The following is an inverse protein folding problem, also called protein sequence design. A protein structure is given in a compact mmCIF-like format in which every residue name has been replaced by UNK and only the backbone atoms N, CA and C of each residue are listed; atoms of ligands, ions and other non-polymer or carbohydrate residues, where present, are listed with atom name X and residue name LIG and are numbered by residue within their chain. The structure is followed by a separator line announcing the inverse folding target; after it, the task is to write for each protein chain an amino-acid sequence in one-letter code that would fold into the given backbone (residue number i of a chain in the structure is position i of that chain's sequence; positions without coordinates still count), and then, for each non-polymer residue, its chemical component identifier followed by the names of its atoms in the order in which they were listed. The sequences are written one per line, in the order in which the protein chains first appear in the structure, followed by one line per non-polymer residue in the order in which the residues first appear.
data_IF_716234335698
#
_entry.id   IF_716234335698
#
_cell.length_a   1.000
_cell.length_b   1.000
_cell.length_c   1.000
_cell.angle_alpha   90.00
_cell.angle_beta   90.00
_cell.angle_gamma   90.00
#
_symmetry.space_group_name_H-M   'P 1'
#
loop_
_entity.id
_entity.type
_entity.pdbx_description
1 polymer ?
#
# COMPACT_ATOMS: atom_id res chain seq x y z
N UNK A 1 18.90 -15.37 30.27
CA UNK A 1 18.48 -13.75 30.93
C UNK A 1 18.16 -13.24 29.73
N UNK A 2 16.76 -12.52 29.90
CA UNK A 2 16.50 -11.90 28.87
C UNK A 2 16.59 -10.27 29.60
N UNK A 3 17.80 -9.27 28.92
CA UNK A 3 18.39 -8.10 29.90
C UNK A 3 16.29 -7.29 29.42
N UNK A 4 15.92 -6.90 30.79
CA UNK A 4 15.11 -5.78 30.02
C UNK A 4 15.79 -4.47 29.67
N UNK A 5 15.40 -4.11 28.43
CA UNK A 5 16.23 -3.01 28.12
C UNK A 5 15.61 -1.88 28.96
N UNK A 6 15.64 -0.62 28.77
CA UNK A 6 15.65 0.65 29.24
C UNK A 6 15.00 1.01 28.46
N UNK A 7 13.60 1.46 28.30
CA UNK A 7 13.12 2.48 26.95
C UNK A 7 13.45 3.66 26.54
N UNK A 8 14.06 4.74 28.00
CA UNK A 8 14.52 5.82 27.91
C UNK A 8 16.21 5.72 27.21
N UNK A 9 16.73 4.73 27.59
CA UNK A 9 17.95 4.18 26.94
C UNK A 9 18.24 4.16 25.76
N UNK A 10 18.48 5.35 24.58
CA UNK A 10 18.17 5.54 23.36
C UNK A 10 19.85 4.65 22.77
N UNK A 11 20.75 4.66 23.63
CA UNK A 11 21.86 4.19 23.12
C UNK A 11 21.94 2.20 23.14
N UNK A 12 20.75 1.98 24.07
CA UNK A 12 20.78 0.70 24.34
C UNK A 12 19.60 -0.09 23.81
N UNK A 13 19.00 0.45 23.41
CA UNK A 13 17.91 0.68 22.39
C UNK A 13 18.43 0.40 21.00
N UNK A 14 18.95 1.04 20.49
CA UNK A 14 19.46 1.27 19.23
C UNK A 14 20.36 0.02 19.05
N UNK A 15 21.45 -0.19 20.13
CA UNK A 15 22.34 -1.45 20.30
C UNK A 15 21.65 -2.69 20.21
N UNK A 16 20.37 -2.87 20.59
CA UNK A 16 19.12 -3.54 20.55
C UNK A 16 18.61 -3.99 19.26
N UNK A 17 18.47 -3.06 18.72
CA UNK A 17 17.64 -3.21 16.87
C UNK A 17 18.98 -3.98 16.33
N UNK A 18 19.10 -4.93 16.00
CA UNK A 18 19.96 -6.25 15.30
C UNK A 18 19.09 -6.07 14.17
N UNK A 19 18.02 -6.04 13.64
CA UNK A 19 17.33 -6.31 12.72
C UNK A 19 16.84 -5.19 11.64
N UNK A 20 17.33 -3.83 12.45
CA UNK A 20 17.05 -2.63 11.58
C UNK A 20 15.57 -2.05 11.71
N UNK A 21 14.64 -2.88 12.89
CA UNK A 21 13.42 -2.35 12.91
C UNK A 21 12.99 -0.93 12.50
N UNK A 22 13.57 -0.46 13.81
CA UNK A 22 13.66 1.40 14.34
C UNK A 22 13.63 1.58 12.77
N UNK A 23 15.09 1.52 11.94
CA UNK A 23 14.95 2.35 10.94
C UNK A 23 13.89 1.60 9.95
N UNK A 24 13.73 0.54 9.87
CA UNK A 24 12.48 0.55 8.71
C UNK A 24 11.07 0.91 9.03
N UNK A 25 10.79 1.20 10.84
CA UNK A 25 9.67 1.75 10.74
C UNK A 25 9.57 3.02 10.59
N UNK A 26 11.25 4.15 10.83
CA UNK A 26 11.34 5.30 10.34
C UNK A 26 10.86 5.55 8.80
N UNK A 27 10.92 4.62 8.03
CA UNK A 27 10.88 4.70 6.42
C UNK A 27 9.41 5.02 6.06
N UNK A 28 8.52 5.22 6.94
CA UNK A 28 6.83 4.54 6.57
C UNK A 28 6.35 5.98 5.63
N UNK A 29 7.11 6.86 6.07
CA UNK A 29 6.58 8.75 5.02
C UNK A 29 7.18 7.91 3.55
N UNK A 30 8.31 8.02 4.13
CA UNK A 30 9.12 8.09 2.95
C UNK A 30 8.72 6.86 1.56
N UNK A 31 7.68 5.80 2.20
CA UNK A 31 7.25 5.11 1.51
C UNK A 31 6.46 5.63 0.94
N UNK A 32 5.63 6.21 1.86
CA UNK A 32 4.27 7.21 1.41
C UNK A 32 4.43 7.94 0.12
N UNK A 33 5.69 8.74 0.61
CA UNK A 33 6.37 9.61 -0.74
C UNK A 33 6.61 9.13 -1.84
N UNK A 34 6.98 8.21 -1.56
CA UNK A 34 8.05 7.39 -3.08
C UNK A 34 6.19 6.73 -3.98
N UNK A 35 5.46 6.26 -3.14
CA UNK A 35 3.75 6.52 -4.02
C UNK A 35 3.86 8.10 -4.50
N UNK A 36 3.50 9.18 -3.99
CA UNK A 36 3.12 10.15 -4.49
C UNK A 36 4.04 10.86 -5.47
N UNK A 37 5.54 10.13 -5.39
CA UNK A 37 6.04 10.43 -6.62
C UNK A 37 5.75 9.69 -7.91
N UNK A 38 5.29 8.09 -7.59
CA UNK A 38 4.85 7.86 -8.83
C UNK A 38 3.44 8.08 -9.73
N UNK A 39 2.61 8.50 -8.83
CA UNK A 39 1.70 9.50 -9.59
C UNK A 39 1.73 10.72 -10.03
N UNK A 40 2.56 11.74 -9.59
CA UNK A 40 3.59 12.68 -10.24
C UNK A 40 4.16 12.45 -11.73
N UNK A 41 4.83 11.44 -11.80
CA UNK A 41 4.85 10.72 -12.74
C UNK A 41 3.83 9.96 -13.90
N UNK A 42 2.62 10.05 -13.58
CA UNK A 42 1.74 9.83 -14.15
C UNK A 42 1.48 8.28 -14.51
N UNK A 43 1.91 7.79 -13.14
CA UNK A 43 1.81 5.99 -12.94
C UNK A 43 -0.16 5.62 -12.59
N UNK A 44 -0.64 6.30 -12.65
CA UNK A 44 -2.12 6.16 -12.56
C UNK A 44 -2.96 6.72 -13.43
N UNK A 45 -2.22 7.51 -14.87
CA UNK A 45 -3.27 8.23 -15.38
C UNK A 45 -3.63 6.85 -16.29
N UNK A 46 -3.65 5.98 -16.49
CA UNK A 46 -4.35 4.85 -17.31
C UNK A 46 -5.85 4.47 -16.29
N UNK A 47 -5.86 4.46 -15.04
CA UNK A 47 -6.82 4.81 -14.32
C UNK A 47 -7.90 5.87 -14.43
N UNK A 48 -7.58 6.82 -14.96
CA UNK A 48 -8.55 8.04 -15.45
C UNK A 48 -9.36 8.38 -16.55
N UNK A 49 -10.94 7.82 -16.68
CA UNK A 49 -11.55 6.83 -17.37
C UNK A 49 -12.84 8.19 -17.49
N UNK A 50 -13.76 8.45 -18.48
CA UNK A 50 -14.97 9.01 -18.37
C UNK A 50 -15.46 8.11 -17.86
N UNK A 51 -15.46 6.44 -18.20
CA UNK A 51 -16.48 6.01 -17.51
C UNK A 51 -16.53 5.86 -15.64
N UNK A 52 -17.65 5.77 -15.30
CA UNK A 52 -17.87 5.93 -13.57
C UNK A 52 -17.56 4.97 -13.05
N UNK A 53 -16.29 3.87 -12.43
CA UNK A 53 -16.14 3.01 -12.05
C UNK A 53 -17.06 2.41 -10.73
N UNK A 54 -17.06 1.12 -10.89
CA UNK A 54 -18.58 0.55 -10.72
C UNK A 54 -17.70 0.07 -8.93
N UNK A 55 -16.88 -0.78 -8.71
CA UNK A 55 -16.41 -1.09 -7.80
C UNK A 55 -14.67 -0.71 -7.50
N UNK A 56 -14.31 -1.20 -6.42
CA UNK A 56 -13.03 -1.19 -6.33
C UNK A 56 -12.75 -2.38 -5.16
N UNK A 57 -11.86 -3.51 -5.92
CA UNK A 57 -11.95 -4.49 -5.45
C UNK A 57 -10.22 -4.88 -5.06
N UNK A 58 -9.71 -4.94 -3.85
CA UNK A 58 -8.56 -4.81 -3.25
C UNK A 58 -8.19 -6.54 -2.54
N UNK A 59 -7.42 -6.95 -4.07
CA UNK A 59 -7.25 -8.37 -3.47
C UNK A 59 -5.87 -8.59 -2.76
N UNK A 60 -6.00 -9.30 -1.61
CA UNK A 60 -4.30 -9.90 -0.96
C UNK A 60 -4.73 -10.86 -0.51
N UNK A 61 -3.63 -11.46 -0.14
CA UNK A 61 -3.69 -12.94 0.69
C UNK A 61 -3.31 -12.29 2.20
N UNK A 62 -2.49 -12.32 3.04
CA UNK A 62 -2.40 -11.79 4.29
C UNK A 62 -1.32 -10.61 4.52
N UNK A 63 -0.99 -10.93 6.16
CA UNK A 63 0.30 -9.32 6.47
C UNK A 63 -0.41 -8.36 6.25
N UNK A 64 0.69 -7.21 5.94
CA UNK A 64 0.20 -5.51 6.02
C UNK A 64 -0.15 -5.62 4.86
N UNK A 65 -0.66 -6.14 3.28
CA UNK A 65 -1.47 -5.70 2.36
C UNK A 65 -3.08 -5.90 2.61
N UNK A 66 -3.10 -7.03 3.73
CA UNK A 66 -4.13 -7.70 3.96
C UNK A 66 -5.13 -6.32 4.81
N UNK A 67 -3.84 -6.04 5.59
CA UNK A 67 -4.62 -5.15 7.46
C UNK A 67 -4.71 -3.98 6.31
N UNK A 68 -3.61 -3.64 5.19
CA UNK A 68 -4.15 -2.17 4.61
C UNK A 68 -5.40 -2.32 4.31
N UNK A 69 -5.76 -3.30 3.55
CA UNK A 69 -7.49 -3.81 3.19
C UNK A 69 -8.08 -3.13 3.76
N UNK A 70 -8.25 -3.99 5.33
CA UNK A 70 -8.99 -3.66 6.17
C UNK A 70 -9.26 -2.29 6.33
N UNK A 71 -8.25 -1.65 6.95
CA UNK A 71 -8.37 -0.15 7.61
C UNK A 71 -8.83 0.78 6.08
N UNK A 72 -8.20 0.48 5.24
CA UNK A 72 -9.41 1.38 3.83
C UNK A 72 -10.83 1.08 3.89
N UNK A 73 -11.34 -0.35 4.04
CA UNK A 73 -12.55 -0.57 4.13
C UNK A 73 -13.11 -0.22 5.12
N UNK A 74 -12.54 0.42 6.42
CA UNK A 74 -13.28 0.57 7.53
C UNK A 74 -13.24 1.90 7.58
N UNK A 75 -12.61 2.70 7.21
CA UNK A 75 -12.22 4.00 7.34
C UNK A 75 -13.12 4.70 5.87
N UNK A 76 -13.33 4.12 5.02
CA UNK A 76 -14.26 4.72 3.98
C UNK A 76 -15.33 4.38 3.32
N UNK A 77 -15.59 3.40 4.60
CA UNK A 77 -16.99 2.65 4.03
C UNK A 77 -18.42 3.94 4.22
N UNK A 78 -18.32 4.98 4.74
CA UNK A 78 -19.37 6.22 4.66
C UNK A 78 -19.07 7.54 4.10
N UNK A 79 -17.66 7.71 3.29
CA UNK A 79 -17.16 8.42 2.88
C UNK A 79 -16.95 8.20 0.99
N UNK A 80 -16.82 6.79 0.65
CA UNK A 80 -16.60 6.67 -1.24
C UNK A 80 -18.17 6.16 -1.64
N UNK A 81 -17.69 6.54 -2.71
CA UNK A 81 -19.59 6.84 -3.24
C UNK A 81 -19.31 5.09 -4.12
N UNK A 82 -18.22 4.71 -3.84
CA UNK A 82 -17.70 3.45 -4.62
C UNK A 82 -17.55 2.23 -3.05
N UNK A 83 -17.94 0.81 -3.96
CA UNK A 83 -18.55 -0.43 -3.30
C UNK A 83 -16.94 -0.55 -3.20
N UNK A 84 -16.41 -0.38 -2.03
CA UNK A 84 -15.03 -1.06 -1.68
C UNK A 84 -14.89 -2.56 -0.76
N UNK A 85 -14.40 -3.59 -2.11
CA UNK A 85 -14.44 -5.02 -1.72
C UNK A 85 -13.38 -5.34 -1.30
N UNK A 86 -12.99 -5.90 0.27
CA UNK A 86 -11.62 -6.77 0.18
C UNK A 86 -12.36 -8.36 -0.05
N UNK A 87 -10.94 -9.14 -0.99
CA UNK A 87 -10.92 -10.56 -1.27
C UNK A 87 -9.62 -11.11 -1.37
N UNK A 88 -9.27 -12.51 -1.00
CA UNK A 88 -8.22 -13.23 -1.19
C UNK A 88 -8.00 -13.73 -2.76
N UNK A 89 -8.88 -14.06 -3.27
CA UNK A 89 -8.97 -13.97 -4.69
C UNK A 89 -9.70 -13.57 -5.53
N UNK A 90 -9.72 -13.31 -6.68
CA UNK A 90 -10.15 -12.39 -7.77
C UNK A 90 -11.30 -12.66 -7.98
N UNK A 91 -12.74 -11.87 -7.34
CA UNK A 91 -14.06 -12.22 -7.66
C UNK A 91 -14.25 -12.50 -9.04
N UNK A 92 -15.13 -13.29 -9.69
CA UNK A 92 -15.74 -14.02 -10.95
C UNK A 92 -16.50 -13.02 -11.41
N UNK A 93 -17.38 -11.98 -10.60
CA UNK A 93 -18.05 -11.15 -11.45
C UNK A 93 -17.20 -9.69 -11.73
N UNK A 94 -16.33 -9.41 -11.88
CA UNK A 94 -15.08 -8.35 -11.90
C UNK A 94 -14.85 -8.18 -13.34
N UNK A 95 -14.87 -7.10 -13.88
CA UNK A 95 -15.45 -6.55 -15.53
C UNK A 95 -14.64 -5.35 -15.78
N UNK A 96 -14.78 -4.98 -16.97
CA UNK A 96 -13.80 -3.53 -17.68
C UNK A 96 -14.64 -1.93 -16.56
N UNK A 97 -15.45 -1.88 -15.82
CA UNK A 97 -15.86 -0.81 -15.03
C UNK A 97 -15.47 -1.21 -13.65
N UNK A 98 -14.48 -2.00 -13.48
CA UNK A 98 -13.88 -2.15 -12.09
C UNK A 98 -12.52 -2.14 -12.39
N UNK A 99 -11.94 -1.73 -10.65
CA UNK A 99 -10.50 -1.61 -10.55
C UNK A 99 -10.20 -2.56 -9.77
N UNK A 100 -9.08 -3.41 -9.92
CA UNK A 100 -8.55 -4.21 -9.00
C UNK A 100 -6.99 -3.77 -8.25
N UNK A 101 -6.89 -4.02 -7.54
CA UNK A 101 -5.69 -3.25 -6.41
C UNK A 101 -5.11 -4.63 -6.24
N UNK A 102 -4.16 -5.55 -6.42
CA UNK A 102 -3.62 -6.67 -5.82
C UNK A 102 -2.40 -5.98 -5.26
N UNK A 103 -2.61 -6.51 -4.13
CA UNK A 103 -1.55 -6.19 -2.75
C UNK A 103 -0.95 -7.28 -2.54
N UNK A 104 0.60 -6.90 -2.13
CA UNK A 104 1.18 -8.28 -1.38
C UNK A 104 2.80 -7.93 -1.08
N UNK A 105 2.95 -8.86 -0.96
CA UNK A 105 4.56 -8.86 -0.72
C UNK A 105 5.69 -9.49 -1.49
N UNK A 106 4.84 -10.59 -1.78
CA UNK A 106 5.41 -11.97 -2.39
C UNK A 106 5.04 -11.50 -3.56
N UNK A 107 6.26 -11.56 -4.80
CA UNK A 107 6.10 -11.44 -6.35
C UNK A 107 5.49 -13.03 -7.04
N UNK A 108 5.84 -13.96 -5.81
CA UNK A 108 5.72 -15.47 -6.19
C UNK A 108 4.30 -15.88 -5.73
N UNK A 109 3.40 -14.99 -5.14
CA UNK A 109 2.24 -15.66 -4.89
C UNK A 109 1.00 -15.90 -6.14
N UNK A 110 1.09 -17.53 -6.22
CA UNK A 110 0.23 -17.53 -7.15
C UNK A 110 -1.46 -17.05 -7.18
N UNK A 111 -1.59 -17.07 -6.13
CA UNK A 111 -3.43 -16.76 -5.76
C UNK A 111 -3.06 -15.08 -6.56
N UNK A 112 -2.13 -14.21 -6.41
CA UNK A 112 -2.01 -12.76 -6.65
C UNK A 112 -2.04 -13.21 -8.07
N UNK A 113 -1.01 -13.71 -9.02
CA UNK A 113 -0.61 -13.67 -10.25
C UNK A 113 -2.25 -13.97 -11.14
N UNK A 114 -2.54 -15.14 -10.74
CA UNK A 114 -4.12 -15.55 -10.68
C UNK A 114 -5.08 -14.28 -10.93
N UNK A 115 -4.98 -13.31 -9.80
CA UNK A 115 -5.99 -12.65 -9.92
C UNK A 115 -5.51 -11.11 -10.88
N UNK A 116 -4.30 -11.19 -11.23
CA UNK A 116 -3.44 -10.42 -11.76
C UNK A 116 -4.22 -10.78 -13.71
N UNK A 117 -4.11 -12.18 -13.75
CA UNK A 117 -4.51 -12.69 -14.89
C UNK A 117 -6.18 -12.43 -15.16
N UNK A 118 -6.86 -13.05 -13.80
CA UNK A 118 -8.58 -12.78 -14.73
C UNK A 118 -8.95 -11.40 -14.75
N UNK A 119 -8.27 -10.18 -14.09
CA UNK A 119 -8.56 -8.97 -14.10
C UNK A 119 -7.99 -8.31 -15.15
N UNK A 120 -6.92 -8.46 -15.59
CA UNK A 120 -6.73 -8.05 -16.79
C UNK A 120 -7.13 -8.66 -18.18
N UNK A 121 -7.48 -10.49 -17.99
CA UNK A 121 -8.50 -10.64 -19.42
C UNK A 121 -9.92 -10.45 -19.11
N UNK A 122 -10.74 -9.92 -18.23
CA UNK A 122 -11.41 -9.27 -17.98
C UNK A 122 -12.00 -8.00 -18.50
N UNK A 123 -10.81 -7.35 -18.42
CA UNK A 123 -10.89 -5.89 -19.15
C UNK A 123 -10.90 -5.04 -17.66
N UNK A 124 -10.98 -5.57 -16.56
CA UNK A 124 -10.64 -4.73 -15.18
C UNK A 124 -9.66 -3.83 -15.18
N UNK A 125 -9.65 -2.58 -15.04
CA UNK A 125 -8.20 -1.85 -14.77
C UNK A 125 -7.49 -2.69 -13.52
N UNK A 126 -6.04 -3.11 -13.74
CA UNK A 126 -5.59 -4.23 -12.71
C UNK A 126 -4.38 -2.94 -12.12
N UNK A 127 -4.18 -2.76 -10.86
CA UNK A 127 -3.28 -2.14 -10.23
C UNK A 127 -2.35 -2.46 -9.45
N UNK A 128 -1.39 -3.02 -9.14
CA UNK A 128 -0.15 -3.98 -8.94
C UNK A 128 0.54 -3.43 -7.54
N UNK A 129 0.45 -3.69 -6.44
CA UNK A 129 1.09 -2.97 -5.24
C UNK A 129 1.89 -4.02 -4.93
N UNK A 130 2.84 -4.46 -5.28
CA UNK A 130 3.33 -5.58 -5.17
C UNK A 130 5.33 -5.80 -5.68
N UNK A 131 6.02 -6.12 -5.23
CA UNK A 131 7.20 -6.11 -5.87
C UNK A 131 7.41 -6.38 -7.41
N UNK A 132 7.77 -5.60 -8.36
CA UNK A 132 7.93 -5.80 -9.78
C UNK A 132 8.48 -6.91 -10.43
N UNK A 133 8.31 -7.84 -9.89
CA UNK A 133 9.68 -8.85 -10.36
C UNK A 133 8.76 -9.94 -10.20
N UNK A 134 9.21 -11.43 -11.26
CA UNK A 134 8.34 -13.01 -11.24
C UNK A 134 7.46 -12.90 -11.66
N UNK A 135 6.75 -14.10 -11.22
CA UNK A 135 5.35 -14.46 -11.81
C UNK A 135 3.99 -13.40 -12.16
N UNK A 136 4.64 -12.27 -10.69
CA UNK A 136 3.69 -11.43 -10.43
C UNK A 136 3.48 -10.49 -11.68
N UNK A 137 5.30 -9.64 -12.05
CA UNK A 137 4.88 -8.90 -13.19
C UNK A 137 4.72 -9.71 -14.57
N UNK A 138 4.92 -10.52 -14.92
CA UNK A 138 4.62 -11.45 -16.36
C UNK A 138 3.31 -11.24 -15.82
N UNK A 139 2.70 -11.61 -15.23
CA UNK A 139 1.22 -11.94 -15.08
C UNK A 139 0.58 -10.39 -15.68
N UNK A 140 0.89 -9.42 -15.02
CA UNK A 140 0.53 -7.82 -15.84
C UNK A 140 1.06 -7.82 -16.78
N UNK A 141 2.17 -7.90 -17.31
CA UNK A 141 2.57 -7.32 -18.33
C UNK A 141 2.13 -6.45 -19.49
N UNK A 142 2.32 -5.41 -19.54
CA UNK A 142 1.65 -4.31 -20.80
C UNK A 142 0.41 -4.35 -20.45
N UNK A 143 -0.33 -4.58 -19.36
CA UNK A 143 -1.65 -4.52 -19.44
C UNK A 143 -2.45 -4.08 -17.83
N UNK A 144 -1.38 -4.27 -16.84
CA UNK A 144 -1.65 -3.53 -15.32
C UNK A 144 -0.83 -2.63 -15.14
N UNK A 145 -1.00 -1.26 -14.23
CA UNK A 145 -0.29 -0.57 -13.68
C UNK A 145 0.56 -0.91 -12.47
N UNK A 146 1.65 -0.79 -12.23
CA UNK A 146 2.74 -0.59 -11.63
C UNK A 146 2.84 -0.23 -10.67
N UNK A 147 2.77 0.32 -9.30
CA UNK A 147 2.63 0.93 -8.28
C UNK A 147 4.09 -0.02 -6.89
N UNK A 148 4.74 -0.91 -7.65
CA UNK A 148 5.64 -1.69 -6.92
C UNK A 148 6.16 -0.48 -5.75
N UNK A 149 7.04 -1.26 -4.67
CA UNK A 149 7.91 -0.59 -3.78
C UNK A 149 8.90 -0.29 -4.22
N UNK A 150 9.27 0.79 -4.40
CA UNK A 150 10.18 1.75 -4.64
C UNK A 150 11.69 1.76 -2.97
N UNK A 151 10.99 1.37 -2.01
CA UNK A 151 12.03 1.32 -1.23
C UNK A 151 11.92 0.13 -0.28
N UNK A 152 13.29 -0.46 -0.19
CA UNK A 152 13.10 -2.04 0.56
C UNK A 152 12.98 -1.69 1.85
N UNK A 153 12.04 -2.20 2.46
CA UNK A 153 11.58 -2.34 3.81
C UNK A 153 11.08 -3.92 4.08
N UNK A 154 11.18 -5.03 5.45
CA UNK A 154 10.78 -6.18 5.71
C UNK A 154 9.63 -5.74 5.86
N UNK A 155 9.23 -7.01 4.94
CA UNK A 155 7.55 -7.32 4.75
C UNK A 155 6.62 -6.89 6.16
N UNK A 156 7.25 -6.94 6.89
CA UNK A 156 6.09 -6.19 8.14
C UNK A 156 6.05 -5.00 8.50
N UNK A 157 6.54 -4.23 7.50
CA UNK A 157 6.58 -2.40 7.35
C UNK A 157 6.35 -1.96 6.19
N UNK A 158 5.68 -3.11 5.34
CA UNK A 158 5.17 -2.19 3.94
C UNK A 158 3.93 -1.71 4.23
N UNK A 159 3.05 -1.69 5.34
CA UNK A 159 1.73 -1.09 5.55
C UNK A 159 1.63 0.58 5.21
N UNK A 160 2.53 1.10 5.23
CA UNK A 160 2.39 2.50 4.84
C UNK A 160 2.36 2.25 2.98
N UNK A 161 3.12 1.74 2.30
CA UNK A 161 2.86 1.91 0.91
C UNK A 161 2.01 1.43 0.83
N UNK A 162 1.06 -0.08 1.17
CA UNK A 162 -0.10 -0.46 0.69
C UNK A 162 -1.19 0.55 1.13
N UNK A 163 -1.22 1.36 1.82
CA UNK A 163 -1.87 2.53 2.46
C UNK A 163 -2.25 3.47 1.59
N UNK A 164 -0.65 3.83 1.03
CA UNK A 164 -0.81 5.02 0.50
C UNK A 164 -1.04 4.90 -1.36
N UNK A 165 -1.00 3.38 -1.98
CA UNK A 165 -1.35 2.98 -2.71
C UNK A 165 -2.67 2.96 -2.54
N UNK A 166 -3.98 2.40 -1.95
CA UNK A 166 -5.16 2.17 -1.96
C UNK A 166 -5.73 3.99 -1.81
N UNK A 167 -4.79 4.89 -1.13
CA UNK A 167 -5.52 6.09 -1.04
C UNK A 167 -5.28 7.01 -2.45
N UNK A 168 -4.35 6.67 -3.14
CA UNK A 168 -3.56 6.45 -4.41
C UNK A 168 -5.24 6.95 -5.33
N UNK A 169 -5.43 5.46 -5.40
CA UNK A 169 -6.33 5.07 -6.54
C UNK A 169 -7.35 5.35 -6.02
N UNK A 170 -8.14 5.69 -5.07
CA UNK A 170 -9.26 5.82 -4.69
C UNK A 170 -9.34 7.35 -5.12
N UNK A 171 -8.23 8.05 -4.65
CA UNK A 171 -8.22 9.85 -4.78
C UNK A 171 -8.58 9.73 -5.79
N UNK A 172 -7.97 9.11 -7.08
CA UNK A 172 -8.46 8.97 -8.86
C UNK A 172 -9.47 8.86 -9.02
N UNK A 173 -10.15 7.60 -8.34
CA UNK A 173 -11.58 7.60 -8.64
C UNK A 173 -12.67 8.13 -7.98
N UNK A 174 -12.32 8.92 -6.98
CA UNK A 174 -13.39 10.08 -6.29
C UNK A 174 -12.27 10.75 -5.37
N UNK A 175 -12.40 12.27 -5.83
CA UNK A 175 -11.08 13.45 -5.48
C UNK A 175 -11.91 13.99 -4.81
N UNK A 176 -13.53 13.40 -4.07
CA UNK A 176 -13.96 14.33 -2.58
C UNK A 176 -13.18 13.49 -1.72
N UNK A 177 -12.81 11.83 -1.39
CA UNK A 177 -12.56 11.49 -0.26
C UNK A 177 -11.44 10.99 -0.51
N UNK A 178 -9.84 11.10 -0.14
CA UNK A 178 -8.65 10.49 -0.25
C UNK A 178 -7.77 12.05 -0.10
N UNK A 179 -7.42 12.24 1.25
CA UNK A 179 -6.48 13.14 1.31
C UNK A 179 -5.08 13.33 0.50
N UNK A 180 -4.96 14.28 0.13
CA UNK A 180 -3.43 13.99 -0.76
C UNK A 180 -2.37 13.14 -0.16
N UNK A 181 -1.83 11.99 -1.39
CA UNK A 181 -0.48 11.59 -0.57
C UNK A 181 0.42 11.85 -0.05
N UNK A 182 0.78 13.63 -0.81
CA UNK A 182 1.78 14.19 0.29
C UNK A 182 1.59 14.32 1.34
N UNK A 183 0.21 14.90 1.46
CA UNK A 183 0.09 15.55 2.81
C UNK A 183 0.52 14.53 3.77
N UNK A 184 -0.43 12.99 3.63
CA UNK A 184 -0.14 12.05 4.81
C UNK A 184 1.18 11.83 4.44
N UNK A 185 1.96 11.78 3.73
CA UNK A 185 3.53 11.12 3.72
C UNK A 185 4.23 12.55 4.84
N UNK A 186 3.69 13.90 4.61
CA UNK A 186 4.07 14.87 6.00
C UNK A 186 3.60 14.04 7.32
N UNK A 187 2.48 14.08 7.62
CA UNK A 187 1.78 13.75 8.21
C UNK A 187 2.59 12.66 9.10
N UNK A 188 3.02 11.19 8.55
CA UNK A 188 3.62 10.40 9.16
C UNK A 188 4.92 10.85 9.45
N UNK A 189 5.56 11.73 8.61
CA UNK A 189 7.12 12.09 9.06
C UNK A 189 6.60 13.05 10.19
N UNK A 190 6.19 13.67 10.50
CA UNK A 190 6.19 14.49 11.64
C UNK A 190 5.82 13.42 12.60
N UNK A 191 4.98 12.60 12.49
CA UNK A 191 4.80 11.38 14.08
C UNK A 191 6.61 10.46 13.95
N UNK A 192 6.82 10.22 12.79
CA UNK A 192 8.42 9.62 13.13
C UNK A 192 9.13 10.72 13.63
N UNK A 193 9.01 12.03 13.53
CA UNK A 193 10.19 12.95 14.07
C UNK A 193 9.38 13.00 15.73
N UNK A 194 8.46 12.91 16.26
CA UNK A 194 8.21 12.91 17.28
C UNK A 194 8.74 11.50 18.10
N UNK A 195 8.92 10.57 17.38
CA UNK A 195 8.81 9.43 18.37
C UNK A 195 10.55 8.79 18.08
N UNK A 196 11.33 9.50 17.74
CA UNK A 196 12.81 9.24 16.88
C UNK A 196 13.11 9.11 18.54
N UNK A 197 13.84 7.83 18.44
CA UNK A 197 14.88 7.44 19.79
C UNK A 197 16.02 8.70 20.04
N UNK A 198 15.85 8.77 21.20
CA UNK A 198 16.51 10.18 21.39
C UNK A 198 16.36 11.38 21.74
N UNK A 199 14.87 11.68 21.39
CA UNK A 199 14.31 13.06 21.32
C UNK A 199 13.78 13.13 22.28
N UNK A 200 13.85 14.34 23.39
CA UNK A 200 13.13 14.07 24.93
C UNK A 200 11.43 14.83 24.29
N UNK A 201 10.84 13.94 24.62
CA UNK A 201 9.07 13.29 24.21
C UNK A 201 8.82 14.13 25.09
N UNK A 202 8.99 14.47 26.43
CA UNK A 202 8.11 14.78 27.63
C UNK A 202 8.87 16.25 27.78
N UNK A 203 8.09 17.22 27.62
CA UNK A 203 7.25 18.56 28.43
C UNK A 203 5.82 18.52 28.06
#
# INVERSE_FOLDING_TARGET
MNATIDLDDAEALLAADLDGSLQAASMAGSQVRAVGTAIAEGALEPLRSEDRSRAVVWVSGRGTAATAGAILAGALSDTVSLPFVTATRAPVWVGPLDVMVIAGDDAGDPALSAAVTLGTRRGARVVIAAPDEGPLADSGAGRAISLAPRLRVPDTFSLAHHLAVGAAVLGVLDKSVAPDVMTIADEVDGEVSRNTVGREVFT
#
